data_IF_207161916435
#
_entry.id   IF_207161916435
#
_cell.length_a   1.000
_cell.length_b   1.000
_cell.length_c   1.000
_cell.angle_alpha   90.00
_cell.angle_beta   90.00
_cell.angle_gamma   90.00
#
_symmetry.space_group_name_H-M   'P 1'
#
loop_
_entity.id
_entity.type
_entity.pdbx_description
1 polymer ?
#
# COMPACT_ATOMS: atom_id res chain seq x y z
N UNK A 1 -14.94 14.13 16.92
CA UNK A 1 -14.53 13.79 16.50
C UNK A 1 -13.75 13.88 16.50
N UNK A 2 -13.89 13.57 15.59
CA UNK A 2 -13.03 13.46 15.69
C UNK A 2 -12.35 12.84 14.89
N UNK A 3 -12.17 12.41 14.62
CA UNK A 3 -11.72 12.20 14.24
C UNK A 3 -10.73 11.77 13.83
N UNK A 4 -10.64 11.45 13.41
CA UNK A 4 -9.73 11.32 13.12
C UNK A 4 -9.06 11.05 12.23
N UNK A 5 -8.22 10.54 12.39
CA UNK A 5 -7.97 9.99 12.04
C UNK A 5 -7.00 9.88 11.36
N UNK A 6 -7.05 9.81 10.88
CA UNK A 6 -6.41 9.47 10.71
C UNK A 6 -5.79 8.88 9.97
N UNK A 7 -5.30 9.21 9.41
CA UNK A 7 -4.77 8.90 8.68
C UNK A 7 -4.22 8.37 8.17
N UNK A 8 -3.25 8.42 7.37
CA UNK A 8 -2.30 8.17 6.78
C UNK A 8 -2.46 7.09 5.49
N UNK A 9 -2.11 5.99 5.50
CA UNK A 9 -2.26 4.86 4.56
C UNK A 9 -3.80 4.22 4.80
N UNK A 10 -4.21 4.55 5.68
CA UNK A 10 -5.53 3.95 5.43
C UNK A 10 -6.60 4.71 4.70
N UNK A 11 -6.30 6.26 4.31
CA UNK A 11 -7.14 7.00 3.39
C UNK A 11 -6.76 6.12 1.91
N UNK A 12 -5.90 5.46 1.78
CA UNK A 12 -5.57 5.02 0.59
C UNK A 12 -6.93 3.82 0.12
N UNK A 13 -7.85 3.60 -0.75
CA UNK A 13 -8.49 2.82 -1.17
C UNK A 13 -7.62 1.85 -2.36
N UNK A 14 -7.19 0.82 -0.91
CA UNK A 14 -6.37 -0.47 -2.33
C UNK A 14 -7.55 -1.21 -3.00
N UNK A 15 -8.83 -1.16 -2.89
CA UNK A 15 -9.62 -1.91 -3.38
C UNK A 15 -9.16 -1.34 -5.19
N UNK A 16 -9.20 -0.29 -5.18
CA UNK A 16 -9.30 0.67 -6.66
C UNK A 16 -8.08 -0.08 -7.03
N UNK A 17 -7.19 -1.00 -6.53
CA UNK A 17 -5.65 -1.16 -7.12
C UNK A 17 -5.44 -2.54 -7.69
N UNK A 18 -5.08 -2.85 -9.10
CA UNK A 18 -5.27 -4.46 -9.78
C UNK A 18 -4.46 -5.30 -9.00
N UNK A 19 -3.18 -4.80 -8.27
CA UNK A 19 -2.16 -5.35 -8.01
C UNK A 19 -2.16 -6.16 -6.33
N UNK A 20 -4.03 -5.70 -5.71
CA UNK A 20 -4.51 -5.80 -4.74
C UNK A 20 -5.23 -6.64 -4.55
N UNK A 21 -5.82 -7.89 -3.54
CA UNK A 21 -6.53 -8.81 -3.30
C UNK A 21 -7.11 -8.13 -2.01
N UNK A 22 -8.21 -9.23 -1.69
CA UNK A 22 -8.87 -9.46 -0.01
C UNK A 22 -8.95 -10.53 -0.27
N UNK A 23 -8.73 -11.62 0.76
CA UNK A 23 -9.03 -12.93 1.02
C UNK A 23 -9.71 -13.16 2.33
N UNK A 24 -10.60 -13.62 2.47
CA UNK A 24 -11.43 -13.98 3.60
C UNK A 24 -10.45 -14.49 4.44
N UNK A 25 -10.23 -14.47 5.76
CA UNK A 25 -9.37 -15.64 6.14
C UNK A 25 -8.20 -15.57 6.44
N UNK A 26 -7.37 -14.48 5.37
CA UNK A 26 -5.84 -14.45 5.23
C UNK A 26 -5.68 -12.87 5.41
N UNK A 27 -5.04 -13.21 6.87
CA UNK A 27 -4.58 -11.54 7.22
C UNK A 27 -5.50 -10.85 7.50
N UNK A 28 -6.49 -10.93 8.31
CA UNK A 28 -7.52 -10.86 8.43
C UNK A 28 -8.84 -9.81 7.31
N UNK A 29 -9.03 -10.67 5.99
CA UNK A 29 -9.62 -9.72 4.92
C UNK A 29 -8.93 -8.52 4.60
N UNK A 30 -7.69 -8.07 5.12
CA UNK A 30 -7.32 -6.90 4.58
C UNK A 30 -6.58 -6.86 3.21
N UNK A 31 -6.65 -5.81 2.66
CA UNK A 31 -5.83 -5.73 1.17
C UNK A 31 -4.43 -6.06 1.24
N UNK A 32 -4.15 -6.96 0.45
CA UNK A 32 -2.69 -7.23 0.58
C UNK A 32 -2.44 -7.65 -0.73
N UNK A 33 -1.24 -7.28 -1.07
CA UNK A 33 -0.38 -7.47 -2.65
C UNK A 33 -0.77 -8.97 -3.06
N UNK A 34 -1.17 -9.01 -4.46
CA UNK A 34 -1.95 -10.26 -4.57
C UNK A 34 -0.63 -11.36 -4.54
N UNK A 35 -1.29 -12.53 -4.07
CA UNK A 35 -0.42 -13.35 -4.09
C UNK A 35 0.51 -13.63 -2.78
N UNK A 36 0.64 -12.54 -1.88
CA UNK A 36 1.25 -12.42 -0.77
C UNK A 36 0.59 -12.33 0.76
N UNK A 37 1.01 -12.16 1.49
CA UNK A 37 0.36 -11.49 2.98
C UNK A 37 1.15 -10.19 3.46
N UNK A 38 1.45 -9.86 2.04
CA UNK A 38 2.40 -8.25 2.33
C UNK A 38 1.16 -7.25 2.23
N UNK A 39 0.95 -6.08 3.31
CA UNK A 39 -0.02 -5.04 3.69
C UNK A 39 0.46 -4.08 2.62
N UNK A 40 -0.22 -3.11 1.32
CA UNK A 40 0.25 -2.67 0.56
C UNK A 40 0.83 -1.14 1.57
N UNK A 41 0.08 -1.04 3.08
CA UNK A 41 0.50 0.12 3.24
C UNK A 41 1.90 -0.32 4.21
N UNK A 42 2.64 -0.49 4.65
CA UNK A 42 3.90 -1.28 5.00
C UNK A 42 4.76 -0.92 3.90
N UNK A 43 4.39 -0.93 2.54
CA UNK A 43 5.56 -0.78 1.42
C UNK A 43 5.34 0.81 1.35
N UNK A 44 3.84 1.79 1.31
CA UNK A 44 4.23 3.04 1.65
C UNK A 44 4.47 3.60 2.95
N UNK A 45 4.61 3.26 3.59
CA UNK A 45 4.85 3.52 4.87
C UNK A 45 6.42 3.61 5.55
N UNK A 46 6.71 2.61 4.50
CA UNK A 46 8.20 2.72 4.32
C UNK A 46 8.94 3.87 3.60
N UNK A 47 7.81 3.45 2.40
CA UNK A 47 9.05 4.86 1.55
C UNK A 47 8.92 6.15 1.63
N UNK A 48 7.78 6.50 3.04
CA UNK A 48 7.91 7.81 3.09
C UNK A 48 8.34 8.01 4.38
N UNK A 49 9.08 7.19 4.96
CA UNK A 49 10.09 7.24 5.94
C UNK A 49 11.34 7.25 5.12
N UNK A 50 11.76 7.04 4.21
CA UNK A 50 12.81 7.44 3.56
C UNK A 50 13.50 6.39 2.72
N UNK A 51 12.86 4.68 2.74
CA UNK A 51 13.45 3.99 2.19
C UNK A 51 13.42 4.16 0.77
N UNK A 52 14.42 3.77 0.10
CA UNK A 52 14.70 3.87 -1.28
C UNK A 52 13.61 2.35 -2.08
N UNK A 53 13.53 2.56 -3.11
CA UNK A 53 12.78 1.25 -4.06
C UNK A 53 13.83 0.47 -3.85
N UNK A 54 15.09 0.15 -3.76
CA UNK A 54 15.99 -0.68 -3.41
C UNK A 54 15.81 -1.44 -2.14
N UNK A 55 15.99 -0.33 -1.70
CA UNK A 55 15.85 -0.79 -0.14
C UNK A 55 14.25 -1.54 0.23
N UNK A 56 13.44 -1.25 -0.26
CA UNK A 56 12.15 -1.64 -0.08
C UNK A 56 11.97 -3.09 -1.04
N UNK A 57 12.51 -3.31 -2.26
CA UNK A 57 13.25 -4.64 -2.90
C UNK A 57 13.46 -5.52 -1.80
N UNK A 58 14.86 -5.02 -0.94
CA UNK A 58 15.72 -6.02 -0.45
C UNK A 58 14.63 -7.01 1.06
N UNK A 59 13.75 -5.73 1.41
CA UNK A 59 12.73 -6.51 2.84
C UNK A 59 11.45 -6.96 2.08
N UNK A 60 11.14 -6.79 0.55
CA UNK A 60 9.86 -7.57 0.10
C UNK A 60 10.20 -8.08 -0.85
N UNK A 61 11.38 -8.86 -1.05
CA UNK A 61 11.84 -10.09 -2.00
C UNK A 61 10.54 -10.68 -2.78
N UNK A 62 9.79 -10.91 -1.69
CA UNK A 62 8.76 -11.19 -2.90
C UNK A 62 7.92 -10.85 -4.67
N UNK A 63 8.38 -8.96 -4.15
CA UNK A 63 8.04 -8.15 -4.77
C UNK A 63 8.91 -7.71 -5.64
N UNK A 64 8.57 -7.13 -6.91
CA UNK A 64 9.50 -7.00 -7.95
C UNK A 64 9.56 -5.30 -7.90
N UNK A 65 10.46 -4.66 -8.34
CA UNK A 65 10.52 -3.92 -8.32
C UNK A 65 9.44 -2.28 -8.68
N UNK A 66 8.87 -3.13 -10.06
CA UNK A 66 8.01 -2.36 -10.71
C UNK A 66 6.45 -2.35 -9.97
N UNK A 67 6.42 -3.89 -9.03
CA UNK A 67 5.12 -4.13 -8.36
C UNK A 67 5.67 -2.64 -7.44
N UNK A 68 6.81 -2.53 -6.85
CA UNK A 68 7.08 -1.69 -5.57
C UNK A 68 6.45 -0.09 -6.38
N UNK A 69 6.74 0.09 -7.48
CA UNK A 69 7.02 1.50 -8.01
C UNK A 69 5.41 1.73 -8.13
N UNK A 70 4.76 0.51 -8.54
CA UNK A 70 3.17 0.65 -8.66
C UNK A 70 2.59 1.00 -7.51
N UNK A 71 2.70 0.01 -6.83
CA UNK A 71 2.57 0.48 -5.43
C UNK A 71 1.75 1.87 -4.79
N UNK A 72 3.87 2.39 -4.73
CA UNK A 72 3.99 3.72 -4.10
C UNK A 72 2.87 4.48 -5.35
N UNK A 73 3.00 4.83 -6.32
CA UNK A 73 2.30 5.10 -7.27
C UNK A 73 0.91 5.81 -7.41
N UNK A 74 0.22 4.25 -7.27
CA UNK A 74 -0.98 4.43 -6.54
C UNK A 74 -1.51 5.15 -5.24
N UNK A 75 -0.86 5.08 -4.56
CA UNK A 75 -1.23 5.74 -3.35
C UNK A 75 -0.88 7.24 -3.51
N UNK A 76 0.17 7.36 -4.03
CA UNK A 76 0.34 9.11 -4.43
C UNK A 76 -0.68 9.74 -5.38
N UNK A 77 -1.56 8.81 -6.29
CA UNK A 77 -2.37 9.51 -6.66
C UNK A 77 -3.39 9.42 -6.20
N UNK A 78 -4.06 8.63 -5.59
CA UNK A 78 -5.06 8.68 -4.35
C UNK A 78 -5.24 9.75 -3.42
N UNK A 79 -3.73 10.36 -3.12
CA UNK A 79 -3.53 11.31 -1.72
C UNK A 79 -3.46 12.68 -2.66
N UNK A 80 -3.08 12.56 -3.85
CA UNK A 80 -3.61 13.85 -4.80
C UNK A 80 -4.88 14.33 -5.19
N UNK A 81 -5.67 13.49 -5.28
CA UNK A 81 -7.18 13.91 -5.74
C UNK A 81 -7.66 14.54 -4.85
N UNK A 82 -8.23 15.37 -5.45
CA UNK A 82 -9.07 16.58 -4.52
C UNK A 82 -10.64 15.57 -4.04
N UNK A 83 -10.18 15.62 -2.70
CA UNK A 83 -11.70 15.06 -2.55
C UNK A 83 -12.91 15.69 -2.47
N UNK A 84 -13.29 16.48 -3.00
CA UNK A 84 -13.90 16.87 -2.80
C UNK A 84 -15.02 16.74 -2.98
#
# INVERSE_FOLDING_TARGET
MARTNTATASEIDWTQCELIEQVPGKVSGRPIVRGTRILPDAIVGSYELGETIEELREGFPSLSVDQIKRLIEFARAQRRQPTL
#
